data_IF_743443263568
#
_entry.id   IF_743443263568
#
_cell.length_a   1.000
_cell.length_b   1.000
_cell.length_c   1.000
_cell.angle_alpha   90.00
_cell.angle_beta   90.00
_cell.angle_gamma   90.00
#
_symmetry.space_group_name_H-M   'P 1'
#
loop_
_entity.id
_entity.type
_entity.pdbx_description
1 polymer ?
#
# COMPACT_ATOMS: atom_id res chain seq x y z
N UNK A 1 27.05 6.41 -6.40
CA UNK A 1 25.90 4.97 -5.49
C UNK A 1 26.32 3.70 -6.24
N UNK A 2 25.66 3.45 -7.50
CA UNK A 2 26.09 2.01 -7.75
C UNK A 2 27.92 1.93 -8.07
N UNK A 3 28.73 2.43 -8.08
CA UNK A 3 30.15 2.27 -8.34
C UNK A 3 30.50 2.24 -7.12
N UNK A 4 29.65 2.47 -6.01
CA UNK A 4 30.65 2.85 -4.57
C UNK A 4 29.69 1.66 -3.78
N UNK A 5 28.38 1.11 -4.14
CA UNK A 5 27.43 0.70 -3.40
C UNK A 5 27.16 -0.96 -3.96
N UNK A 6 27.42 -0.86 -5.50
CA UNK A 6 26.82 -1.68 -6.59
C UNK A 6 25.14 -1.84 -7.06
N UNK A 7 25.14 -2.45 -8.38
CA UNK A 7 23.73 -1.87 -8.42
C UNK A 7 22.81 -3.03 -7.18
N UNK A 8 22.83 -3.68 -6.62
CA UNK A 8 22.07 -4.02 -5.46
C UNK A 8 21.49 -2.77 -4.11
N UNK A 9 22.24 -2.33 -4.48
CA UNK A 9 21.80 -0.61 -3.41
C UNK A 9 20.53 -0.06 -3.86
N UNK A 10 20.11 -0.08 -5.37
CA UNK A 10 18.93 0.27 -5.64
C UNK A 10 18.25 -0.37 -5.49
N UNK A 11 18.08 -1.43 -5.06
CA UNK A 11 16.51 -2.05 -4.45
C UNK A 11 16.63 -2.37 -2.42
N UNK A 12 17.62 -1.30 -1.84
CA UNK A 12 17.76 -1.55 -0.73
C UNK A 12 16.23 -0.99 -0.15
N UNK A 13 15.46 -1.52 0.34
CA UNK A 13 14.02 -0.72 0.85
C UNK A 13 13.12 -1.39 -0.19
N UNK A 14 12.90 -2.10 -1.52
CA UNK A 14 12.35 -2.04 -1.99
C UNK A 14 11.18 -3.46 -1.76
N UNK A 15 11.28 -4.27 -0.56
CA UNK A 15 10.65 -5.00 0.27
C UNK A 15 9.43 -4.13 1.41
N UNK A 16 10.80 -3.42 2.59
CA UNK A 16 9.85 -2.31 3.08
C UNK A 16 8.69 -1.66 2.35
N UNK A 17 8.85 -0.67 1.39
CA UNK A 17 8.18 -0.35 0.01
C UNK A 17 6.94 -1.32 -0.35
N UNK A 18 7.10 -2.30 -0.95
CA UNK A 18 5.47 -3.77 -1.27
C UNK A 18 5.13 -3.69 0.30
N UNK A 19 5.74 -3.69 1.17
CA UNK A 19 5.22 -4.36 2.37
C UNK A 19 4.34 -2.97 3.16
N UNK A 20 4.97 -1.96 2.86
CA UNK A 20 3.96 -0.63 3.47
C UNK A 20 2.29 -0.61 2.51
N UNK A 21 2.95 -0.89 0.76
CA UNK A 21 2.25 -0.69 -0.07
C UNK A 21 0.69 -1.65 0.01
N UNK A 22 1.07 -3.10 0.29
CA UNK A 22 0.31 -4.14 0.66
C UNK A 22 -0.87 -3.70 2.42
N UNK A 23 -0.40 -3.75 3.00
CA UNK A 23 -0.50 -2.55 3.94
C UNK A 23 -1.51 -1.35 4.02
N UNK A 24 -1.16 -0.66 3.30
CA UNK A 24 -2.06 0.48 2.87
C UNK A 24 -3.30 0.10 2.05
N UNK A 25 -3.32 -1.17 1.12
CA UNK A 25 -4.23 -1.22 0.08
C UNK A 25 -4.77 -2.51 1.02
N UNK A 26 -4.67 -3.10 1.89
CA UNK A 26 -5.05 -3.96 3.33
C UNK A 26 -5.93 -3.48 4.31
N UNK A 27 -5.61 -2.15 4.59
CA UNK A 27 -6.32 -1.18 5.53
C UNK A 27 -7.44 -0.85 4.63
N UNK A 28 -7.11 -0.38 3.58
CA UNK A 28 -8.55 0.46 2.61
C UNK A 28 -9.44 -0.69 1.98
N UNK A 29 -9.34 -1.87 2.08
CA UNK A 29 -9.91 -3.02 1.34
C UNK A 29 -10.68 -3.37 2.94
N UNK A 30 -10.20 -3.55 3.83
CA UNK A 30 -10.84 -3.99 4.82
C UNK A 30 -11.68 -2.34 5.80
N UNK A 31 -11.34 -1.50 5.31
CA UNK A 31 -12.46 -0.15 5.64
C UNK A 31 -13.87 -0.29 4.94
N UNK A 32 -13.67 -0.44 3.22
CA UNK A 32 -14.52 -0.89 2.26
C UNK A 32 -15.34 -1.91 2.83
N UNK A 33 -15.15 -3.27 3.28
CA UNK A 33 -15.66 -4.35 3.43
C UNK A 33 -16.65 -3.52 5.13
N UNK A 34 -16.30 -2.68 6.16
CA UNK A 34 -16.64 -2.67 7.68
C UNK A 34 -17.70 -1.37 6.43
N UNK A 35 -17.69 -0.65 5.88
CA UNK A 35 -18.50 0.09 5.22
C UNK A 35 -19.92 -0.63 4.21
N UNK A 36 -19.55 -0.92 3.56
CA UNK A 36 -20.49 -2.31 3.24
C UNK A 36 -21.16 -2.96 4.06
N UNK A 37 -20.82 -3.87 5.33
CA UNK A 37 -21.13 -3.91 6.75
C UNK A 37 -22.37 -2.97 7.41
N UNK A 38 -21.76 -2.15 7.74
CA UNK A 38 -22.32 -0.74 8.90
C UNK A 38 -23.27 -0.22 8.10
N UNK A 39 -23.08 0.03 6.47
CA UNK A 39 -23.81 1.16 6.11
C UNK A 39 -24.91 0.88 4.56
N UNK A 40 -24.28 -0.46 4.73
CA UNK A 40 -25.14 -1.33 3.71
C UNK A 40 -24.63 -1.02 1.99
N UNK A 41 -23.56 0.03 1.90
CA UNK A 41 -23.26 0.91 0.62
C UNK A 41 -21.24 1.19 1.45
N UNK A 42 -20.70 1.07 0.38
CA UNK A 42 -19.20 1.43 -0.02
C UNK A 42 -19.36 3.15 -0.43
N UNK A 43 -18.37 3.65 0.53
CA UNK A 43 -18.34 5.31 0.03
C UNK A 43 -17.09 5.27 -0.70
N UNK A 44 -16.70 5.58 -1.90
CA UNK A 44 -15.58 5.92 -2.24
C UNK A 44 -15.29 7.49 -1.93
N UNK A 45 -14.40 7.85 -1.07
CA UNK A 45 -13.58 8.80 -1.02
C UNK A 45 -12.85 9.39 -1.93
N UNK A 46 -13.31 9.85 -3.06
CA UNK A 46 -13.06 10.39 -4.55
C UNK A 46 -11.14 10.87 -4.04
N UNK A 47 -10.15 10.71 -4.33
CA UNK A 47 -8.83 11.10 -4.59
C UNK A 47 -8.05 10.93 -5.77
N UNK A 48 -8.30 11.99 -6.36
CA UNK A 48 -7.29 11.48 -7.97
C UNK A 48 -6.04 12.02 -7.12
#
# INVERSE_FOLDING_TARGET
IIAKEGVKSLFKGAGANILRGVAGAGVLSLYDKLQQVLFGKVYSGGSG
#
